data_IF_732758644711
#
_entry.id   IF_732758644711
#
_cell.length_a   1.000
_cell.length_b   1.000
_cell.length_c   1.000
_cell.angle_alpha   90.00
_cell.angle_beta   90.00
_cell.angle_gamma   90.00
#
_symmetry.space_group_name_H-M   'P 1'
#
loop_
_entity.id
_entity.type
_entity.pdbx_description
1 polymer ?
#
# COMPACT_ATOMS: atom_id res chain seq x y z
N UNK A 1 10.70 5.47 -14.24
CA UNK A 1 10.74 6.28 -12.84
C UNK A 1 9.82 7.37 -13.00
N UNK A 2 9.78 8.21 -14.07
CA UNK A 2 8.69 9.04 -14.24
C UNK A 2 6.99 8.64 -14.18
N UNK A 3 6.85 7.35 -14.55
CA UNK A 3 5.74 6.58 -14.89
C UNK A 3 5.17 6.71 -13.31
N UNK A 4 6.41 5.91 -12.38
CA UNK A 4 5.89 5.96 -11.13
C UNK A 4 6.09 7.81 -10.48
N UNK A 5 6.54 8.32 -10.55
CA UNK A 5 6.23 9.98 -10.13
C UNK A 5 5.12 10.43 -10.42
N UNK A 6 4.53 9.85 -11.84
CA UNK A 6 2.94 10.86 -11.44
C UNK A 6 1.89 9.72 -11.25
N UNK A 7 2.13 8.40 -10.91
CA UNK A 7 1.22 7.72 -10.30
C UNK A 7 1.44 8.10 -8.58
N UNK A 8 2.21 8.26 -8.12
CA UNK A 8 2.88 9.01 -6.65
C UNK A 8 1.95 10.10 -7.22
N UNK A 9 2.05 10.82 -7.91
CA UNK A 9 1.42 11.97 -7.85
C UNK A 9 -0.08 12.09 -7.56
N UNK A 10 -0.77 11.62 -8.74
CA UNK A 10 -2.17 11.97 -8.55
C UNK A 10 -2.71 10.67 -7.88
N UNK A 11 -1.95 9.61 -7.04
CA UNK A 11 -2.54 9.14 -5.94
C UNK A 11 -2.37 9.75 -5.01
N UNK A 12 -1.41 10.67 -4.38
CA UNK A 12 -1.75 11.30 -3.30
C UNK A 12 -2.83 12.82 -3.21
N UNK A 13 -3.28 12.81 -4.74
CA UNK A 13 -4.34 13.97 -4.49
C UNK A 13 -5.28 13.43 -4.59
N UNK A 14 -5.50 11.77 -4.84
CA UNK A 14 -6.79 11.35 -5.29
C UNK A 14 -6.61 10.88 -3.18
N UNK A 15 -5.84 10.37 -2.86
CA UNK A 15 -5.78 10.01 -1.66
C UNK A 15 -5.84 10.90 -0.10
N UNK A 16 -5.30 12.61 -0.58
CA UNK A 16 -5.80 13.70 -0.13
C UNK A 16 -7.46 13.59 0.26
N UNK A 17 -7.80 14.13 -1.36
CA UNK A 17 -9.08 14.19 -1.59
C UNK A 17 -9.65 13.24 -0.31
N UNK A 18 -9.70 12.15 -0.63
CA UNK A 18 -10.44 10.26 0.08
C UNK A 18 -10.24 10.89 1.47
N UNK A 19 -9.34 11.22 2.04
CA UNK A 19 -9.27 11.48 3.60
C UNK A 19 -9.66 13.10 3.61
N UNK A 20 -10.10 13.70 3.01
CA UNK A 20 -10.55 15.24 3.33
C UNK A 20 -12.15 14.68 3.37
N UNK A 21 -12.65 14.00 2.14
CA UNK A 21 -14.17 13.23 1.98
C UNK A 21 -14.72 11.90 2.75
N UNK A 22 -13.85 11.80 3.50
CA UNK A 22 -13.97 10.56 3.99
C UNK A 22 -15.46 9.84 4.77
N UNK A 23 -15.84 11.12 5.16
CA UNK A 23 -17.31 10.81 5.80
C UNK A 23 -17.90 10.23 5.03
N UNK A 24 -18.67 11.80 3.83
CA UNK A 24 -19.15 11.57 2.59
C UNK A 24 -19.07 10.45 1.66
N UNK A 25 -18.23 10.52 1.56
CA UNK A 25 -17.36 9.25 0.73
C UNK A 25 -17.96 7.48 1.52
N UNK A 26 -17.92 7.28 2.59
CA UNK A 26 -18.66 6.26 3.82
C UNK A 26 -19.78 6.00 3.70
N UNK A 27 -20.37 7.32 3.94
CA UNK A 27 -21.99 7.59 3.95
C UNK A 27 -22.53 6.93 2.60
N UNK A 28 -21.90 6.92 1.54
CA UNK A 28 -22.79 5.89 0.38
C UNK A 28 -23.01 4.81 0.52
N UNK A 29 -21.93 4.36 1.29
CA UNK A 29 -22.17 2.85 1.77
C UNK A 29 -22.39 2.32 2.82
N UNK A 30 -22.01 3.13 4.24
CA UNK A 30 -22.73 2.85 5.46
C UNK A 30 -23.47 3.29 5.86
N UNK A 31 -25.04 2.20 6.46
CA UNK A 31 -26.03 3.45 7.25
C UNK A 31 -26.30 3.05 8.27
N UNK A 32 -25.82 2.14 9.03
CA UNK A 32 -25.22 2.65 10.42
C UNK A 32 -24.58 3.28 10.82
N UNK A 33 -24.38 4.19 12.26
CA UNK A 33 -23.74 4.90 12.71
C UNK A 33 -22.15 3.96 12.82
N UNK A 34 -22.50 3.12 13.33
CA UNK A 34 -21.41 2.01 13.84
C UNK A 34 -20.00 1.44 12.39
N UNK A 35 -21.28 1.76 11.22
CA UNK A 35 -20.16 0.97 10.26
C UNK A 35 -19.77 2.33 9.75
N UNK A 36 -20.47 3.49 9.65
CA UNK A 36 -20.24 4.61 9.15
C UNK A 36 -18.56 5.37 10.21
N UNK A 37 -18.69 4.75 11.41
CA UNK A 37 -17.35 5.50 11.98
C UNK A 37 -16.23 4.18 10.96
N UNK A 38 -16.32 3.24 11.52
CA UNK A 38 -14.99 2.23 10.88
C UNK A 38 -14.96 2.72 9.43
N UNK A 39 -15.92 2.78 8.79
CA UNK A 39 -15.44 3.31 7.13
C UNK A 39 -14.68 4.46 7.20
N UNK A 40 -14.66 5.36 7.75
CA UNK A 40 -14.38 6.75 7.81
C UNK A 40 -12.61 6.52 8.69
N UNK A 41 -12.72 6.01 9.90
CA UNK A 41 -11.19 5.22 9.87
C UNK A 41 -10.58 5.03 9.09
N UNK A 42 -11.31 3.56 8.63
CA UNK A 42 -10.37 3.30 7.44
C UNK A 42 -9.71 3.84 6.44
N UNK A 43 -10.71 4.84 5.77
CA UNK A 43 -10.54 5.62 4.62
C UNK A 43 -9.47 6.73 5.05
N UNK A 44 -9.79 6.86 5.88
CA UNK A 44 -8.49 8.21 6.76
C UNK A 44 -7.06 7.26 7.04
N UNK A 45 -6.93 6.05 7.46
CA UNK A 45 -5.70 5.62 7.51
C UNK A 45 -5.36 5.01 6.39
N UNK A 46 -5.51 4.58 5.77
CA UNK A 46 -5.02 3.73 4.57
C UNK A 46 -4.85 4.81 3.06
N UNK A 47 -5.60 5.88 2.93
CA UNK A 47 -6.14 6.79 1.77
C UNK A 47 -4.83 7.32 1.49
N UNK A 48 -3.96 8.24 2.79
CA UNK A 48 -2.41 8.34 2.36
C UNK A 48 -1.45 7.73 1.96
N UNK A 49 -1.47 6.71 2.12
CA UNK A 49 -0.78 5.33 2.21
C UNK A 49 -0.49 4.76 0.54
N UNK A 50 -1.63 4.89 -0.02
CA UNK A 50 -2.21 4.70 -1.43
C UNK A 50 -1.36 5.36 -2.13
N UNK A 51 -0.89 6.42 -1.89
CA UNK A 51 -0.36 7.85 -2.63
C UNK A 51 1.58 7.10 -2.70
N UNK A 52 2.12 6.77 -1.89
CA UNK A 52 3.07 6.02 -1.62
C UNK A 52 3.12 4.90 -2.22
N UNK A 53 2.52 4.18 -1.89
CA UNK A 53 2.17 2.25 -2.11
C UNK A 53 1.86 2.24 -3.88
N UNK A 54 1.01 3.32 -4.82
CA UNK A 54 0.90 3.52 -5.77
C UNK A 54 2.13 3.32 -6.82
N UNK A 55 3.66 3.86 -6.21
CA UNK A 55 4.50 3.52 -6.43
C UNK A 55 5.33 2.41 -6.76
N UNK A 56 5.11 1.59 -5.54
CA UNK A 56 5.28 -0.48 -5.72
C UNK A 56 4.78 -0.24 -6.73
N UNK A 57 3.62 -0.40 -6.44
CA UNK A 57 2.90 -1.18 -8.37
C UNK A 57 2.94 -0.43 -9.03
N UNK A 58 3.23 0.45 -9.30
CA UNK A 58 4.02 0.72 -10.96
C UNK A 58 5.07 0.07 -11.08
N UNK A 59 6.07 0.48 -10.51
CA UNK A 59 7.71 -0.61 -10.52
C UNK A 59 7.24 -2.00 -10.24
N UNK A 60 6.16 -3.17 -9.80
CA UNK A 60 6.34 -3.57 -10.20
C UNK A 60 5.54 -4.13 -11.38
N UNK A 61 4.81 -3.10 -11.65
CA UNK A 61 4.13 -3.84 -13.35
C UNK A 61 5.10 -3.97 -13.95
N UNK A 62 6.17 -2.24 -14.08
CA UNK A 62 7.10 -2.20 -14.97
C UNK A 62 7.94 -4.03 -15.08
N UNK A 63 8.24 -4.03 -13.39
CA UNK A 63 9.31 -5.61 -13.21
C UNK A 63 8.68 -6.61 -14.10
N UNK A 64 7.32 -6.86 -14.20
CA UNK A 64 6.36 -7.83 -14.67
C UNK A 64 6.68 -7.74 -16.34
N UNK A 65 6.23 -6.26 -16.60
CA UNK A 65 6.45 -6.49 -18.05
C UNK A 65 8.05 -6.10 -18.83
N UNK A 66 8.61 -5.88 -17.97
CA UNK A 66 10.19 -6.65 -18.51
C UNK A 66 10.51 -7.94 -18.44
N UNK A 67 9.55 -8.68 -18.52
CA UNK A 67 9.96 -9.94 -18.31
C UNK A 67 10.42 -10.43 -16.81
N UNK A 68 11.00 -9.67 -15.58
CA UNK A 68 11.55 -9.84 -14.00
C UNK A 68 10.20 -10.22 -13.36
N UNK A 69 9.56 -11.27 -13.48
CA UNK A 69 7.88 -11.62 -12.61
C UNK A 69 8.47 -12.12 -11.64
N UNK A 70 9.91 -12.77 -11.21
CA UNK A 70 10.01 -13.66 -9.95
C UNK A 70 10.37 -12.47 -9.20
N UNK A 71 10.82 -11.18 -9.23
CA UNK A 71 11.37 -9.86 -8.51
C UNK A 71 10.29 -9.92 -7.63
N UNK A 72 8.85 -9.47 -8.33
CA UNK A 72 7.95 -8.88 -7.59
C UNK A 72 7.10 -9.73 -6.76
N UNK A 73 7.12 -11.40 -7.28
CA UNK A 73 6.73 -12.25 -6.64
C UNK A 73 7.33 -12.35 -5.12
N UNK A 74 9.07 -12.30 -5.22
CA UNK A 74 9.56 -12.70 -4.10
C UNK A 74 9.81 -11.30 -3.01
N UNK A 75 9.60 -10.51 -3.62
CA UNK A 75 9.35 -8.79 -2.59
C UNK A 75 8.09 -8.82 -1.98
N UNK A 76 6.75 -9.24 -2.62
CA UNK A 76 5.17 -9.36 -2.16
C UNK A 76 5.41 -10.48 -1.41
N UNK A 77 5.96 -11.55 -1.33
CA UNK A 77 5.58 -13.04 -0.61
C UNK A 77 6.47 -12.56 0.58
N UNK A 78 7.84 -11.99 0.86
CA UNK A 78 8.31 -11.84 1.61
C UNK A 78 8.18 -10.38 2.25
N UNK A 79 7.44 -9.59 2.22
CA UNK A 79 6.53 -8.34 2.53
C UNK A 79 5.24 -8.97 3.34
N UNK A 80 4.44 -9.36 2.95
CA UNK A 80 3.41 -10.12 3.31
C UNK A 80 4.00 -11.25 4.90
N UNK A 81 4.90 -12.11 4.49
CA UNK A 81 5.12 -13.11 5.29
C UNK A 81 6.23 -12.73 6.64
N UNK A 82 6.61 -12.01 6.48
CA UNK A 82 7.95 -10.94 7.25
C UNK A 82 7.63 -9.58 8.24
N UNK A 83 6.74 -8.94 7.25
CA UNK A 83 6.42 -8.07 7.49
C UNK A 83 4.51 -7.46 8.23
N UNK A 84 4.08 -7.89 7.30
CA UNK A 84 2.45 -7.84 7.28
C UNK A 84 2.27 -8.40 8.35
N UNK A 85 1.73 -9.82 7.76
CA UNK A 85 1.30 -10.64 9.10
C UNK A 85 1.79 -10.50 10.22
N UNK A 86 3.21 -11.05 10.41
CA UNK A 86 3.59 -10.99 12.16
C UNK A 86 3.49 -9.62 12.34
N UNK A 87 3.63 -8.22 11.67
CA UNK A 87 2.98 -7.09 12.61
C UNK A 87 1.55 -7.13 13.48
N UNK A 88 0.65 -7.40 11.76
CA UNK A 88 -0.85 -7.09 12.20
C UNK A 88 -1.06 -7.97 13.59
N UNK A 89 -0.37 -9.34 13.24
CA UNK A 89 -0.55 -10.38 14.03
C UNK A 89 -0.28 -10.39 15.90
N UNK A 90 0.69 -9.53 15.82
CA UNK A 90 1.89 -8.93 16.64
C UNK A 90 0.79 -7.71 17.71
N UNK A 91 0.29 -7.08 16.38
CA UNK A 91 -0.74 -5.89 17.22
C UNK A 91 -1.72 -6.03 18.06
N UNK A 92 -2.26 -6.96 17.31
CA UNK A 92 -3.91 -7.73 17.89
C UNK A 92 -3.77 -8.49 18.83
N UNK A 93 -3.22 -10.04 18.96
CA UNK A 93 -2.77 -10.70 19.87
C UNK A 93 -1.91 -10.60 20.50
N UNK A 94 -1.16 -9.42 20.77
CA UNK A 94 -0.13 -9.39 21.93
C UNK A 94 -0.17 -7.81 22.74
N UNK A 95 -0.24 -7.14 21.92
CA UNK A 95 -0.53 -5.81 22.34
C UNK A 95 -2.03 -5.23 22.65
N UNK A 96 -2.98 -5.87 22.00
CA UNK A 96 -4.77 -5.81 22.00
C UNK A 96 -4.23 -4.39 22.18
N UNK A 97 -3.35 -3.83 20.64
CA UNK A 97 -4.07 -2.72 20.17
C UNK A 97 -5.45 -3.05 19.52
N UNK A 98 -6.64 -2.86 19.56
CA UNK A 98 -7.53 -2.79 18.61
C UNK A 98 -7.38 -3.16 16.65
N UNK A 99 -8.61 -3.26 15.88
CA UNK A 99 -7.89 -3.61 14.71
C UNK A 99 -7.79 -2.36 13.49
N UNK A 100 -7.72 -1.00 13.97
CA UNK A 100 -6.96 -0.01 13.66
C UNK A 100 -5.45 -0.28 13.76
N UNK A 101 -4.57 -0.86 14.86
CA UNK A 101 -3.52 -1.64 14.48
C UNK A 101 -2.93 -2.03 13.18
N UNK A 102 -4.20 -2.92 12.43
CA UNK A 102 -4.15 -3.52 11.00
C UNK A 102 -3.94 -2.68 9.85
N UNK A 103 -4.80 -1.77 10.35
CA UNK A 103 -5.06 -0.53 8.86
C UNK A 103 -3.30 0.70 8.93
N UNK A 104 -3.05 0.46 10.31
CA UNK A 104 -1.43 1.49 10.68
C UNK A 104 -0.38 0.52 9.77
N UNK A 105 -0.80 -1.03 9.99
CA UNK A 105 0.17 -1.96 9.64
C UNK A 105 0.04 -1.81 8.04
N UNK A 106 -0.98 -2.05 7.16
CA UNK A 106 -0.96 -2.10 6.48
C UNK A 106 -0.66 -0.21 5.04
N UNK A 107 -0.83 0.44 5.82
CA UNK A 107 -0.23 1.67 5.39
C UNK A 107 1.39 1.50 5.45
N UNK A 108 1.87 0.83 6.74
CA UNK A 108 3.80 1.04 6.85
C UNK A 108 3.88 0.08 5.75
N UNK A 109 3.40 -0.79 5.28
CA UNK A 109 3.71 -1.75 4.58
C UNK A 109 3.48 -1.25 3.12
N UNK A 110 2.40 -0.26 2.72
CA UNK A 110 2.87 0.48 1.46
C UNK A 110 4.15 1.20 1.24
N UNK A 111 4.35 2.16 2.46
CA UNK A 111 5.54 2.71 2.60
C UNK A 111 7.37 2.07 2.52
N UNK A 112 7.08 0.86 2.81
CA UNK A 112 8.13 -0.65 2.93
C UNK A 112 8.30 -1.15 1.43
N UNK A 113 7.03 -1.69 1.34
CA UNK A 113 7.08 -1.79 -0.55
C UNK A 113 7.38 -0.88 -1.37
N UNK A 114 7.15 0.11 -1.60
CA UNK A 114 8.15 1.53 -1.89
C UNK A 114 9.25 1.49 -2.22
N UNK A 115 9.81 1.81 -0.77
CA UNK A 115 11.14 1.28 -0.89
C UNK A 115 12.13 0.43 -1.24
N UNK A 116 11.23 -0.67 -0.70
CA UNK A 116 12.11 -1.78 -1.36
C UNK A 116 11.92 -2.37 -2.74
N UNK A 117 11.17 -2.17 -3.65
CA UNK A 117 10.39 -1.42 -5.07
C UNK A 117 11.41 -0.87 -5.56
N UNK A 118 12.05 0.60 -4.86
CA UNK A 118 12.63 2.02 -5.66
C UNK A 118 13.70 0.98 -5.73
N UNK A 119 14.34 0.46 -4.25
CA UNK A 119 15.61 -0.17 -4.19
C UNK A 119 15.88 -1.09 -5.14
N UNK A 120 15.06 -2.27 -5.67
CA UNK A 120 15.03 -3.10 -6.52
C UNK A 120 15.60 -2.78 -8.02
N UNK A 121 14.32 -1.75 -8.50
CA UNK A 121 14.22 -0.90 -9.63
C UNK A 121 15.70 -0.13 -10.07
N UNK A 122 16.07 0.82 -9.22
CA UNK A 122 17.72 1.26 -9.01
C UNK A 122 18.57 0.22 -9.39
N UNK A 123 18.55 -0.71 -8.97
CA UNK A 123 19.77 -2.07 -9.28
C UNK A 123 20.14 -2.50 -10.74
N UNK A 124 18.42 -2.28 -11.80
CA UNK A 124 19.02 -2.33 -13.25
C UNK A 124 19.09 -3.49 -13.49
N UNK A 125 18.73 -4.89 -12.52
CA UNK A 125 19.49 -6.16 -12.62
C UNK A 125 17.83 -6.51 -13.96
N UNK A 126 16.49 -6.11 -13.97
CA UNK A 126 16.20 -6.41 -15.04
C UNK A 126 16.13 -6.16 -16.41
N UNK A 127 17.07 -5.13 -16.08
CA UNK A 127 16.75 -4.80 -18.07
C UNK A 127 18.49 -5.43 -18.24
N UNK A 128 19.17 -6.34 -17.57
CA UNK A 128 19.45 -7.39 -18.23
C UNK A 128 19.20 -8.67 -19.29
N UNK A 129 17.54 -8.79 -18.61
CA UNK A 129 16.76 -9.97 -18.77
C UNK A 129 16.21 -9.82 -20.53
N UNK A 130 16.82 -10.30 -21.20
CA UNK A 130 16.33 -10.73 -22.37
C UNK A 130 14.92 -11.33 -22.58
N UNK A 131 14.16 -11.05 -23.46
CA UNK A 131 12.87 -11.69 -23.48
C UNK A 131 12.22 -11.93 -24.91
#
# INVERSE_FOLDING_TARGET
WISAGIGVAMFLVIGTAAFIFAEPAAAIFAKSPAVLDAAVTYIRYVSLSLGVGSGAVILALALNGAGSTRAPLVIDFLAFALLILPFAAYSVLVDGSGWESILLAMAGANIVLAIVYALWFRLGRWQRIRV
#
